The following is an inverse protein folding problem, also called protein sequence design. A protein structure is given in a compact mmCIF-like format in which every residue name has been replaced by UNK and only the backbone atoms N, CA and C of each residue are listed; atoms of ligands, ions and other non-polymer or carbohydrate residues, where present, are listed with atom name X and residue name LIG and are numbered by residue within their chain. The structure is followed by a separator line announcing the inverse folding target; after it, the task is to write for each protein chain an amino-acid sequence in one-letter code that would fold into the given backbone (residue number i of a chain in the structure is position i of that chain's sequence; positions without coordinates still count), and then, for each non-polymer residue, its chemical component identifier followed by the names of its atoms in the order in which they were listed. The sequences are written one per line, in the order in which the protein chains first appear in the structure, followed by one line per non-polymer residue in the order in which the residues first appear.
data_IF_453406548852
#
_entry.id   IF_453406548852
#
_cell.length_a   1.000
_cell.length_b   1.000
_cell.length_c   1.000
_cell.angle_alpha   90.00
_cell.angle_beta   90.00
_cell.angle_gamma   90.00
#
_symmetry.space_group_name_H-M   'P 1'
#
loop_
_entity.id
_entity.type
_entity.pdbx_description
1 polymer ?
#
# COMPACT_ATOMS: atom_id res chain seq x y z
N UNK A 1 27.86 50.66 4.51
CA UNK A 1 27.45 49.07 5.24
C UNK A 1 26.32 48.72 4.70
N UNK A 2 25.53 48.05 3.29
CA UNK A 2 24.80 47.87 3.37
C UNK A 2 24.00 46.97 3.59
N UNK A 3 22.33 46.88 3.49
CA UNK A 3 21.51 46.22 3.78
C UNK A 3 21.49 45.05 3.80
N UNK A 4 21.68 43.92 4.23
CA UNK A 4 20.82 42.45 4.31
C UNK A 4 19.85 42.30 3.88
N UNK A 5 19.26 42.39 2.70
CA UNK A 5 17.71 41.82 2.51
C UNK A 5 17.35 40.49 2.98
N UNK A 6 16.61 40.15 3.91
CA UNK A 6 16.20 38.99 4.61
C UNK A 6 14.92 38.78 3.40
N UNK A 7 15.21 38.13 2.41
CA UNK A 7 13.86 37.58 1.55
C UNK A 7 13.69 36.28 1.71
N UNK A 8 13.20 36.50 2.94
CA UNK A 8 12.17 34.92 2.86
C UNK A 8 11.02 35.22 2.53
N UNK A 9 10.10 34.10 2.11
CA UNK A 9 9.24 33.43 1.18
C UNK A 9 9.45 33.22 0.13
N UNK A 10 9.98 32.11 -0.01
CA UNK A 10 10.03 31.34 -1.40
C UNK A 10 8.53 30.76 -2.00
N UNK A 11 7.82 31.31 -2.41
CA UNK A 11 6.43 30.58 -3.14
C UNK A 11 6.68 28.82 -3.68
N UNK A 12 6.37 28.27 -2.96
CA UNK A 12 7.09 26.31 -4.02
C UNK A 12 5.81 26.07 -4.17
N UNK A 13 6.01 25.42 -5.37
CA UNK A 13 5.22 24.69 -5.98
C UNK A 13 3.53 23.99 -5.73
N UNK A 14 3.43 23.51 -4.15
CA UNK A 14 2.72 23.35 -2.95
C UNK A 14 1.87 24.71 -2.63
N UNK A 15 1.95 25.81 -3.04
CA UNK A 15 1.09 26.74 -2.22
C UNK A 15 -0.17 26.47 -2.96
N UNK A 16 -1.13 26.78 -1.65
CA UNK A 16 -2.78 27.20 -2.32
C UNK A 16 -2.77 28.65 -2.54
N UNK A 17 -3.45 29.10 -4.06
CA UNK A 17 -3.95 29.83 -3.73
C UNK A 17 -5.33 30.21 -4.28
N UNK A 18 -5.69 31.20 -3.18
CA UNK A 18 -7.32 31.18 -3.40
C UNK A 18 -7.58 32.72 -3.07
N UNK A 19 -9.08 32.58 -2.82
CA UNK A 19 -9.35 34.58 -2.64
C UNK A 19 -10.34 34.77 -1.74
N UNK A 20 -9.79 35.44 -0.76
CA UNK A 20 -10.67 35.98 0.20
C UNK A 20 -12.02 36.23 -0.16
N UNK A 21 -12.99 35.37 0.54
CA UNK A 21 -14.47 35.64 0.01
C UNK A 21 -14.80 37.07 0.60
N UNK A 22 -13.98 37.84 1.69
CA UNK A 22 -14.70 38.40 2.47
C UNK A 22 -14.11 40.04 1.84
N UNK A 23 -12.85 40.35 1.45
CA UNK A 23 -12.02 41.27 0.85
C UNK A 23 -11.63 40.75 -0.39
N UNK A 24 -11.70 40.10 -1.44
CA UNK A 24 -10.97 39.57 -2.57
C UNK A 24 -10.29 39.95 -3.09
N UNK A 25 -8.56 39.60 -1.35
CA UNK A 25 -7.47 39.54 -1.96
C UNK A 25 -7.20 37.75 -2.20
N UNK A 26 -6.34 37.92 -2.88
CA UNK A 26 -5.47 37.04 -3.39
C UNK A 26 -4.47 36.54 -2.34
N UNK A 27 -4.46 35.43 -1.50
CA UNK A 27 -3.76 35.12 -0.46
C UNK A 27 -3.24 34.04 -1.02
N UNK A 28 -1.87 33.16 -1.02
CA UNK A 28 -1.35 31.82 -1.24
C UNK A 28 -0.55 31.65 0.48
N UNK A 29 -1.27 30.28 0.60
CA UNK A 29 -0.92 29.24 1.95
C UNK A 29 -0.30 28.04 1.39
N UNK A 30 0.83 27.81 2.08
CA UNK A 30 0.91 26.25 2.13
C UNK A 30 0.29 25.05 2.67
N UNK A 31 0.54 24.51 1.30
CA UNK A 31 -0.93 22.94 1.02
C UNK A 31 -0.98 22.24 2.74
N UNK A 32 -0.49 22.61 3.59
CA UNK A 32 -0.38 21.96 4.64
C UNK A 32 -1.57 22.54 5.81
N UNK A 33 -1.92 23.83 5.24
CA UNK A 33 -2.82 24.77 5.87
C UNK A 33 -4.52 24.34 5.10
N UNK A 34 -4.49 23.71 4.23
CA UNK A 34 -5.12 23.37 3.60
C UNK A 34 -6.70 22.52 4.66
N UNK A 35 -8.24 23.21 4.41
CA UNK A 35 -9.17 22.50 5.52
C UNK A 35 -9.15 23.50 6.95
N UNK A 36 -7.75 24.22 6.83
CA UNK A 36 -8.20 24.74 8.15
C UNK A 36 -8.74 26.67 8.12
N UNK A 37 -8.65 27.06 9.23
CA UNK A 37 -9.15 28.14 9.49
C UNK A 37 -8.10 29.11 9.59
N UNK A 38 -8.02 29.92 8.97
CA UNK A 38 -7.00 31.26 9.02
C UNK A 38 -7.63 32.83 9.05
N UNK A 39 -6.79 33.44 9.49
CA UNK A 39 -7.10 35.10 9.71
C UNK A 39 -6.40 35.84 8.94
N UNK A 40 -7.90 36.23 8.13
CA UNK A 40 -6.80 37.11 6.59
C UNK A 40 -6.12 38.53 7.12
N UNK A 41 -4.51 38.82 6.98
CA UNK A 41 -4.50 40.08 6.98
C UNK A 41 -5.14 41.22 6.75
N UNK A 42 -5.96 41.29 5.78
CA UNK A 42 -6.08 42.23 5.46
C UNK A 42 -7.61 42.95 6.16
N UNK A 43 -9.07 41.71 6.32
CA UNK A 43 -9.90 42.07 6.72
C UNK A 43 -9.90 41.65 8.35
N UNK A 44 -9.04 41.11 8.48
CA UNK A 44 -9.10 40.25 10.20
C UNK A 44 -10.17 38.92 9.81
N UNK A 45 -10.97 38.44 9.16
CA UNK A 45 -11.66 37.87 9.05
C UNK A 45 -11.44 36.58 8.75
N UNK A 46 -11.67 35.61 10.31
CA UNK A 46 -11.46 34.16 9.65
C UNK A 46 -12.10 33.48 8.50
N UNK A 47 -11.71 32.98 7.60
CA UNK A 47 -11.59 32.51 6.51
C UNK A 47 -11.35 31.14 6.61
N UNK A 48 -12.28 29.66 5.75
CA UNK A 48 -11.68 28.53 5.20
C UNK A 48 -10.59 28.05 4.26
N UNK A 49 -9.80 27.68 4.50
CA UNK A 49 -9.01 27.58 3.30
C UNK A 49 -9.37 26.46 2.06
N UNK A 50 -9.68 26.75 1.14
CA UNK A 50 -10.20 25.24 0.85
C UNK A 50 -9.02 23.84 0.29
N UNK A 51 -9.85 23.11 1.08
CA UNK A 51 -8.72 21.77 1.01
C UNK A 51 -8.98 21.17 -0.90
N UNK A 52 -8.03 20.93 -1.54
CA UNK A 52 -8.18 20.08 -2.77
C UNK A 52 -8.83 18.50 -2.36
N UNK A 53 -10.10 18.26 -2.65
CA UNK A 53 -10.78 16.97 -2.49
C UNK A 53 -9.90 16.10 -3.26
N UNK A 54 -9.32 15.49 -1.97
CA UNK A 54 -7.93 14.00 -2.59
C UNK A 54 -8.95 12.77 -2.44
N UNK A 55 -10.24 13.25 -2.06
CA UNK A 55 -11.05 11.67 -2.23
C UNK A 55 -11.69 10.96 -3.40
N UNK A 56 -11.38 11.69 -4.80
CA UNK A 56 -12.51 11.24 -6.33
C UNK A 56 -11.20 10.55 -6.93
N UNK A 57 -10.20 11.32 -6.99
CA UNK A 57 -8.97 10.74 -7.77
C UNK A 57 -8.62 8.94 -7.28
N UNK A 58 -8.08 9.34 -5.78
CA UNK A 58 -6.94 8.61 -5.34
C UNK A 58 -8.40 7.43 -5.19
N UNK A 59 -9.76 7.16 -5.14
CA UNK A 59 -9.98 6.31 -4.88
C UNK A 59 -10.05 5.32 -6.32
N UNK A 60 -10.75 5.54 -7.13
CA UNK A 60 -10.55 4.93 -8.87
C UNK A 60 -9.06 4.09 -8.82
N UNK A 61 -8.17 5.08 -8.34
CA UNK A 61 -7.03 3.92 -8.46
C UNK A 61 -6.35 3.17 -7.63
N UNK A 62 -6.94 3.11 -6.41
CA UNK A 62 -7.12 1.93 -5.65
C UNK A 62 -7.89 0.96 -5.76
N UNK A 63 -8.97 1.27 -6.69
CA UNK A 63 -9.84 0.12 -6.79
C UNK A 63 -9.47 -0.44 -8.10
N UNK A 64 -8.38 0.31 -8.84
CA UNK A 64 -7.95 -0.48 -10.05
C UNK A 64 -6.65 -1.77 -9.28
N UNK A 65 -5.83 -1.06 -8.54
CA UNK A 65 -4.80 -1.28 -8.01
C UNK A 65 -5.53 -2.99 -7.18
N UNK A 66 -6.65 -2.71 -6.33
CA UNK A 66 -7.31 -3.45 -5.71
C UNK A 66 -7.55 -5.04 -6.78
N UNK A 67 -8.28 -4.27 -8.05
CA UNK A 67 -9.03 -5.34 -8.99
C UNK A 67 -7.54 -6.41 -9.32
N UNK A 68 -6.39 -5.62 -9.44
CA UNK A 68 -5.27 -6.35 -9.86
C UNK A 68 -4.37 -7.18 -8.99
N UNK A 69 -4.61 -6.97 -7.55
CA UNK A 69 -4.43 -7.27 -6.71
C UNK A 69 -4.99 -9.11 -6.48
N UNK A 70 -6.18 -8.77 -6.81
CA UNK A 70 -7.30 -10.08 -6.52
C UNK A 70 -6.91 -11.15 -7.74
N UNK A 71 -6.26 -10.27 -9.11
CA UNK A 71 -6.61 -11.12 -9.88
C UNK A 71 -5.52 -12.09 -9.72
N UNK A 72 -4.40 -10.98 -9.18
CA UNK A 72 -2.98 -12.00 -8.77
C UNK A 72 -2.74 -13.03 -8.03
N UNK A 73 -3.89 -12.60 -6.86
CA UNK A 73 -4.16 -13.57 -5.58
C UNK A 73 -4.83 -14.99 -6.33
N UNK A 74 -5.68 -14.40 -7.37
CA UNK A 74 -6.52 -16.02 -7.83
C UNK A 74 -5.58 -16.89 -8.63
N UNK A 75 -4.50 -16.41 -9.02
CA UNK A 75 -3.60 -16.82 -10.06
C UNK A 75 -2.46 -17.72 -9.21
N UNK A 76 -1.88 -17.08 -7.63
CA UNK A 76 -1.30 -17.64 -6.99
C UNK A 76 -2.09 -18.79 -6.18
N UNK A 77 -3.41 -18.97 -6.13
CA UNK A 77 -3.91 -19.58 -5.36
C UNK A 77 -3.92 -21.11 -6.44
N UNK A 78 -4.19 -21.06 -7.71
CA UNK A 78 -4.32 -21.95 -8.95
C UNK A 78 -2.79 -22.57 -8.53
N UNK A 79 -1.86 -21.57 -8.81
CA UNK A 79 -0.56 -22.72 -8.61
C UNK A 79 0.17 -23.22 -7.65
N UNK A 80 -0.62 -22.78 -6.26
CA UNK A 80 -0.82 -23.41 -4.81
C UNK A 80 -1.72 -24.80 -4.96
N UNK A 81 -2.67 -24.78 -5.45
CA UNK A 81 -3.90 -25.79 -5.57
C UNK A 81 -2.95 -26.96 -6.37
N UNK A 82 -2.16 -26.64 -7.41
CA UNK A 82 -1.38 -27.40 -8.63
C UNK A 82 0.14 -28.17 -7.63
N UNK A 83 0.53 -27.16 -7.51
CA UNK A 83 1.92 -27.77 -6.53
C UNK A 83 1.39 -28.49 -4.86
N UNK A 84 0.45 -28.13 -4.18
CA UNK A 84 -0.32 -28.99 -3.37
C UNK A 84 -0.67 -30.57 -3.91
N UNK A 85 -1.32 -30.50 -5.34
CA UNK A 85 -1.55 -32.01 -5.88
C UNK A 85 -0.04 -32.95 -6.29
N UNK A 86 0.57 -32.46 -6.26
CA UNK A 86 2.30 -33.35 -6.75
C UNK A 86 2.93 -33.21 -5.27
N UNK A 87 2.92 -32.16 -4.26
CA UNK A 87 3.07 -32.30 -3.25
C UNK A 87 2.67 -33.96 -2.54
N UNK A 88 1.21 -33.97 -2.65
CA UNK A 88 0.26 -35.36 -2.26
C UNK A 88 0.96 -36.67 -2.70
N UNK A 89 0.86 -36.22 -4.43
CA UNK A 89 1.54 -37.29 -4.94
C UNK A 89 3.21 -37.86 -4.76
N UNK A 90 3.86 -37.43 -4.55
CA UNK A 90 5.26 -37.51 -3.93
C UNK A 90 4.95 -38.04 -2.59
N UNK A 91 4.19 -37.74 -1.51
CA UNK A 91 3.66 -38.31 -0.42
C UNK A 91 3.67 -39.59 -0.66
N UNK A 92 2.44 -40.09 -1.67
CA UNK A 92 1.97 -41.20 -1.82
C UNK A 92 3.23 -41.97 -2.39
N UNK A 93 4.15 -41.77 -3.04
CA UNK A 93 5.00 -42.70 -3.84
C UNK A 93 6.13 -42.91 -2.33
N UNK A 94 6.23 -41.65 -2.04
CA UNK A 94 7.50 -42.07 -1.25
C UNK A 94 6.55 -43.13 -0.30
N UNK A 95 5.37 -43.13 0.10
CA UNK A 95 4.29 -44.18 1.40
C UNK A 95 4.94 -45.64 0.61
N UNK A 96 4.57 -45.51 -0.52
CA UNK A 96 5.07 -46.90 -1.10
C UNK A 96 6.41 -47.24 -0.91
N UNK A 97 7.63 -46.68 -0.93
CA UNK A 97 8.97 -47.22 -0.86
C UNK A 97 8.83 -47.68 1.06
N UNK A 98 8.77 -46.72 1.66
CA UNK A 98 9.33 -46.76 2.70
C UNK A 98 7.84 -48.53 2.97
N UNK A 99 6.53 -48.72 3.17
CA UNK A 99 6.36 -49.73 2.97
C UNK A 99 7.34 -51.14 2.41
N UNK A 100 8.21 -50.83 1.34
CA UNK A 100 8.33 -51.74 0.96
C UNK A 100 10.13 -52.25 1.75
N UNK A 101 10.44 -51.13 2.32
CA UNK A 101 11.75 -51.02 3.55
C UNK A 101 11.38 -51.60 4.16
N UNK A 102 10.02 -51.38 5.09
CA UNK A 102 9.80 -51.81 6.45
C UNK A 102 9.41 -53.07 6.11
N UNK A 103 8.96 -54.06 5.18
CA UNK A 103 8.97 -54.92 4.94
C UNK A 103 10.12 -55.92 4.82
N UNK A 104 11.01 -55.65 3.82
CA UNK A 104 12.42 -55.70 3.81
C UNK A 104 13.55 -56.05 5.18
N UNK A 105 12.95 -54.79 6.27
CA UNK A 105 13.26 -54.97 7.39
C UNK A 105 13.17 -55.78 8.22
N UNK A 106 11.90 -56.26 8.27
CA UNK A 106 10.90 -56.85 8.95
C UNK A 106 11.39 -58.53 8.61
N UNK A 107 11.79 -58.92 7.64
CA UNK A 107 12.66 -60.30 7.01
C UNK A 107 13.88 -60.23 7.66
N UNK A 108 14.64 -59.02 7.55
CA UNK A 108 15.82 -59.34 7.87
C UNK A 108 16.08 -59.77 9.43
N UNK A 109 15.21 -58.80 10.40
CA UNK A 109 14.82 -59.14 11.78
C UNK A 109 14.60 -60.59 12.02
N UNK A 110 14.03 -61.05 11.07
CA UNK A 110 12.97 -62.74 11.57
C UNK A 110 14.47 -63.47 11.00
N UNK A 111 14.97 -63.32 10.31
CA UNK A 111 16.11 -63.97 9.78
C UNK A 111 17.44 -63.87 11.17
N UNK A 112 17.30 -62.67 11.61
CA UNK A 112 17.81 -62.75 12.57
C UNK A 112 17.98 -63.36 13.95
N UNK A 113 16.70 -63.28 14.32
CA UNK A 113 16.06 -63.95 15.66
C UNK A 113 16.16 -65.47 15.65
N UNK A 114 16.46 -66.09 14.25
CA UNK A 114 16.76 -67.72 14.23
C UNK A 114 18.24 -68.00 14.10
#
# INVERSE_FOLDING_TARGET
MADEIKLDTSIQTNDIVFECPNCGKSLAIEARGAGMEITCPDCQNTIPVPAPDATNTDIAELVSELEAARAEIAFLEKNQAELQMHLEQISTEWGVIQNALDRVMALIQDLRLR
#
